data_IF_683202652632
#
_entry.id   IF_683202652632
#
_cell.length_a   1.000
_cell.length_b   1.000
_cell.length_c   1.000
_cell.angle_alpha   90.00
_cell.angle_beta   90.00
_cell.angle_gamma   90.00
#
_symmetry.space_group_name_H-M   'P 1'
#
loop_
_entity.id
_entity.type
_entity.pdbx_description
1 polymer ?
#
# COMPACT_ATOMS: atom_id res chain seq x y z
N UNK A 1 -48.83 8.47 -6.30
CA UNK A 1 -48.61 9.27 -5.97
C UNK A 1 -47.36 8.27 -4.96
N UNK A 2 -46.52 8.24 -5.37
CA UNK A 2 -45.49 7.26 -4.83
C UNK A 2 -44.26 7.64 -3.64
N UNK A 3 -44.59 7.43 -2.34
CA UNK A 3 -43.89 8.10 -1.67
C UNK A 3 -42.65 7.19 -1.37
N UNK A 4 -41.56 7.82 -2.16
CA UNK A 4 -40.09 7.49 -1.75
C UNK A 4 -40.11 7.41 -0.16
N UNK A 5 -39.91 6.45 0.57
CA UNK A 5 -38.91 6.22 1.97
C UNK A 5 -38.05 7.20 1.97
N UNK A 6 -37.77 7.57 3.39
CA UNK A 6 -36.64 8.44 3.62
C UNK A 6 -35.20 7.47 4.10
N UNK A 7 -34.09 7.97 3.75
CA UNK A 7 -33.50 7.26 3.66
C UNK A 7 -33.29 7.02 6.03
N UNK A 8 -33.06 5.27 6.16
CA UNK A 8 -33.13 5.63 7.68
C UNK A 8 -31.79 6.41 8.05
N UNK A 9 -31.57 6.88 9.35
CA UNK A 9 -30.30 7.64 10.04
C UNK A 9 -29.40 6.66 9.81
N UNK A 10 -28.27 7.19 8.78
CA UNK A 10 -27.27 6.36 8.96
C UNK A 10 -26.42 6.44 11.01
N UNK A 11 -26.58 4.85 11.10
CA UNK A 11 -25.80 4.70 12.42
C UNK A 11 -24.66 5.03 11.84
N UNK A 12 -24.14 5.96 13.34
CA UNK A 12 -22.65 6.60 13.12
C UNK A 12 -22.06 5.49 13.85
N UNK A 13 -21.29 4.38 13.45
CA UNK A 13 -20.85 3.35 13.79
C UNK A 13 -20.21 2.71 12.73
N UNK A 14 -19.33 1.39 13.50
CA UNK A 14 -18.72 0.33 12.47
C UNK A 14 -19.98 -0.22 11.88
N UNK A 15 -19.40 -1.06 10.78
CA UNK A 15 -20.28 -1.79 10.06
C UNK A 15 -19.14 -2.79 9.46
N UNK A 16 -19.69 -3.94 9.34
CA UNK A 16 -19.21 -5.07 8.63
C UNK A 16 -19.67 -5.10 7.28
N UNK A 17 -18.69 -5.23 6.30
CA UNK A 17 -19.52 -5.74 4.77
C UNK A 17 -18.52 -6.41 4.47
N UNK A 18 -19.12 -7.35 3.20
CA UNK A 18 -18.26 -8.66 2.51
C UNK A 18 -16.92 -7.80 2.53
N UNK A 19 -16.20 -8.81 2.53
CA UNK A 19 -14.62 -8.27 2.02
C UNK A 19 -14.40 -7.97 0.60
N UNK A 20 -15.00 -7.95 -0.66
CA UNK A 20 -15.03 -7.61 -1.59
C UNK A 20 -15.58 -5.94 -1.67
N UNK A 21 -15.92 -5.56 -0.80
CA UNK A 21 -16.35 -4.16 -0.81
C UNK A 21 -15.61 -3.27 0.13
N UNK A 22 -14.22 -3.71 0.50
CA UNK A 22 -12.96 -2.82 0.71
C UNK A 22 -11.85 -2.14 -0.29
N UNK A 23 -11.83 -1.32 -0.04
CA UNK A 23 -11.42 -0.83 -0.89
C UNK A 23 -9.91 -1.01 -1.59
N UNK A 24 -8.96 -1.51 -0.42
CA UNK A 24 -7.86 -2.20 -0.34
C UNK A 24 -8.08 -3.55 -0.74
N UNK A 25 -8.79 -4.24 -0.94
CA UNK A 25 -8.96 -5.88 -1.16
C UNK A 25 -8.53 -6.53 -1.97
N UNK A 26 -8.15 -5.67 -3.78
CA UNK A 26 -7.43 -6.16 -4.57
C UNK A 26 -5.49 -6.22 -3.95
N UNK A 27 -5.06 -5.28 -3.56
CA UNK A 27 -4.52 -5.54 -2.89
C UNK A 27 -3.72 -6.21 -1.66
N UNK A 28 -4.83 -6.63 -1.15
CA UNK A 28 -4.43 -7.83 -0.21
C UNK A 28 -4.56 -9.07 -0.97
N UNK A 29 -4.94 -9.67 -2.22
CA UNK A 29 -5.30 -10.77 -3.33
C UNK A 29 -4.16 -10.87 -3.47
N UNK A 30 -3.45 -10.03 -4.12
CA UNK A 30 -2.15 -9.56 -4.46
C UNK A 30 -0.82 -10.20 -3.72
N UNK A 31 -0.99 -9.41 -2.39
CA UNK A 31 -0.16 -8.79 -1.30
C UNK A 31 -0.01 -10.37 -0.07
N UNK A 32 -1.32 -11.75 0.21
CA UNK A 32 -1.11 -12.07 0.99
C UNK A 32 -0.33 -13.87 0.54
N UNK A 33 0.15 -14.67 1.17
CA UNK A 33 0.95 -15.72 0.56
C UNK A 33 -0.33 -16.44 0.65
N UNK A 34 -1.47 -16.66 1.19
CA UNK A 34 -2.68 -17.54 0.99
C UNK A 34 -3.83 -16.35 0.90
N UNK A 35 -4.33 -16.47 0.21
CA UNK A 35 -5.57 -15.88 -0.50
C UNK A 35 -6.71 -16.41 -0.31
N UNK A 36 -6.77 -17.51 0.59
CA UNK A 36 -7.58 -17.94 1.09
C UNK A 36 -8.66 -17.57 2.54
N UNK A 37 -7.55 -16.92 3.06
CA UNK A 37 -7.70 -15.95 4.42
C UNK A 37 -8.76 -14.64 3.77
N UNK A 38 -8.96 -14.50 2.59
CA UNK A 38 -9.78 -13.24 1.91
C UNK A 38 -11.88 -13.70 2.11
N UNK A 39 -11.96 -15.31 2.17
CA UNK A 39 -12.99 -15.87 2.59
C UNK A 39 -13.63 -15.19 3.55
N UNK A 40 -12.50 -15.28 5.29
CA UNK A 40 -12.98 -14.89 6.30
C UNK A 40 -12.71 -13.53 6.58
N UNK A 41 -12.46 -12.76 5.86
CA UNK A 41 -11.81 -11.35 5.55
C UNK A 41 -13.26 -10.61 5.57
N UNK A 42 -13.29 -9.43 6.14
CA UNK A 42 -14.02 -8.34 6.31
C UNK A 42 -13.64 -6.62 6.20
N UNK A 43 -14.75 -6.16 5.22
CA UNK A 43 -14.85 -4.67 4.88
C UNK A 43 -15.22 -4.15 6.48
N UNK A 44 -14.15 -3.11 7.22
CA UNK A 44 -14.95 -2.33 8.08
C UNK A 44 -14.97 -1.11 7.55
N UNK A 45 -16.31 -0.59 7.44
CA UNK A 45 -17.17 0.66 7.55
C UNK A 45 -16.72 1.30 8.41
N UNK A 46 -15.77 2.03 8.31
CA UNK A 46 -15.91 3.88 9.20
C UNK A 46 -16.60 4.52 8.28
N UNK A 47 -17.64 4.98 8.65
CA UNK A 47 -18.29 6.24 7.11
C UNK A 47 -18.66 5.46 5.76
N UNK A 48 -17.83 6.30 4.51
CA UNK A 48 -17.80 6.06 3.49
C UNK A 48 -16.36 4.93 3.01
N UNK A 49 -15.26 4.99 4.24
CA UNK A 49 -14.30 4.27 3.50
C UNK A 49 -13.94 2.40 4.47
N UNK A 50 -14.29 1.47 3.39
CA UNK A 50 -14.35 0.05 3.98
C UNK A 50 -12.97 0.00 3.70
N UNK A 51 -12.36 -0.53 5.02
CA UNK A 51 -11.03 -0.61 5.26
C UNK A 51 -10.67 -2.90 5.37
N UNK A 52 -10.04 -3.71 4.77
CA UNK A 52 -10.34 -4.70 5.07
C UNK A 52 -9.38 -5.03 6.60
N UNK A 53 -10.13 -5.77 7.34
CA UNK A 53 -10.10 -6.69 8.12
C UNK A 53 -9.54 -7.79 7.56
N UNK A 54 -8.24 -8.52 7.83
CA UNK A 54 -7.68 -10.02 7.39
C UNK A 54 -7.81 -10.43 8.70
N UNK A 55 -9.04 -11.65 8.88
CA UNK A 55 -8.38 -12.74 9.88
C UNK A 55 -6.80 -13.33 10.04
N UNK A 56 -6.22 -13.83 11.20
CA UNK A 56 -5.53 -14.72 11.34
C UNK A 56 -5.49 -16.16 10.63
N UNK A 57 -4.42 -16.85 10.44
CA UNK A 57 -4.74 -18.34 10.20
C UNK A 57 -3.34 -18.88 9.87
N UNK A 58 -3.06 -20.14 8.95
CA UNK A 58 -1.86 -20.48 9.15
C UNK A 58 -0.79 -20.05 8.72
N UNK A 59 -1.06 -19.16 7.98
CA UNK A 59 0.72 -18.01 7.31
C UNK A 59 0.43 -16.93 7.81
N UNK A 60 -0.66 -16.43 8.74
CA UNK A 60 -0.70 -15.05 9.66
C UNK A 60 -1.04 -15.07 10.71
N UNK A 61 -0.16 -14.82 11.45
CA UNK A 61 -0.15 -14.66 12.91
C UNK A 61 -1.40 -13.50 13.84
N UNK A 62 -1.60 -12.43 12.97
CA UNK A 62 -2.44 -11.84 13.62
C UNK A 62 -2.25 -10.69 12.20
N UNK A 63 -3.17 -9.04 12.87
CA UNK A 63 -3.40 -8.25 12.49
C UNK A 63 -3.91 -6.68 13.44
N UNK A 64 -3.67 -5.87 13.14
CA UNK A 64 -4.47 -4.56 13.75
C UNK A 64 -4.99 -3.83 12.34
N UNK A 65 -6.11 -2.93 13.28
CA UNK A 65 -6.53 -1.77 12.47
C UNK A 65 -6.41 -0.68 13.53
N UNK A 66 -5.77 0.57 12.91
CA UNK A 66 -6.38 2.33 13.73
C UNK A 66 -7.35 2.44 13.40
N UNK A 67 -8.41 3.15 13.73
CA UNK A 67 -9.21 3.32 14.18
C UNK A 67 -9.55 5.22 14.22
N UNK A 68 -8.88 5.33 14.09
CA UNK A 68 -8.68 7.38 14.76
C UNK A 68 -9.22 7.70 16.03
N UNK A 69 -10.36 6.62 16.41
CA UNK A 69 -11.09 7.44 17.71
C UNK A 69 -11.19 6.08 18.47
N UNK A 70 -10.99 5.80 19.36
CA UNK A 70 -11.64 5.16 20.70
C UNK A 70 -12.76 4.37 20.72
N UNK A 71 -13.66 5.17 20.91
CA UNK A 71 -15.07 5.07 20.61
C UNK A 71 -15.52 3.88 19.42
N UNK A 72 -14.93 4.30 18.19
CA UNK A 72 -14.88 3.32 16.75
C UNK A 72 -13.93 2.36 16.81
N UNK A 73 -12.95 1.97 17.86
CA UNK A 73 -12.00 0.94 17.97
C UNK A 73 -12.49 -0.49 19.12
N UNK A 74 -13.52 0.69 20.21
CA UNK A 74 -14.48 -0.66 21.35
C UNK A 74 -15.40 -1.39 19.93
N UNK A 75 -16.17 -0.35 19.03
CA UNK A 75 -17.17 -0.75 18.37
C UNK A 75 -16.44 -1.89 17.24
N UNK A 76 -15.55 -1.86 17.07
CA UNK A 76 -14.89 -3.02 16.33
C UNK A 76 -14.16 -4.18 17.00
N UNK A 77 -14.12 -3.79 17.90
CA UNK A 77 -13.60 -5.14 18.90
C UNK A 77 -14.83 -6.10 19.44
N UNK A 78 -16.06 -5.57 19.45
CA UNK A 78 -17.05 -6.12 19.92
C UNK A 78 -17.73 -6.51 18.48
N UNK A 79 -17.81 -6.06 17.45
CA UNK A 79 -17.75 -6.43 16.15
C UNK A 79 -16.95 -7.83 15.15
N UNK A 80 -16.00 -7.51 16.23
CA UNK A 80 -15.28 -9.15 15.71
C UNK A 80 -14.93 -9.94 16.73
N UNK A 81 -15.90 -9.60 17.70
CA UNK A 81 -15.79 -10.47 18.68
C UNK A 81 -16.14 -12.37 18.23
N UNK A 82 -15.67 -13.44 18.67
CA UNK A 82 -16.32 -14.39 17.72
C UNK A 82 -16.26 -14.92 16.56
N UNK A 83 -16.03 -13.86 15.80
CA UNK A 83 -15.46 -14.25 14.24
C UNK A 83 -14.04 -14.91 13.97
N UNK A 84 -14.08 -16.05 13.30
CA UNK A 84 -12.93 -16.88 12.97
C UNK A 84 -11.76 -16.43 13.02
N UNK A 85 -10.54 -16.46 13.24
CA UNK A 85 -9.09 -15.93 13.05
C UNK A 85 -9.27 -14.20 13.15
N UNK A 86 -10.16 -13.87 14.37
CA UNK A 86 -10.44 -12.74 15.21
C UNK A 86 -10.30 -12.76 16.84
N UNK A 87 -9.24 -14.03 17.26
CA UNK A 87 -8.67 -13.91 18.52
C UNK A 87 -8.28 -13.55 19.28
N UNK A 88 -7.84 -13.32 20.55
CA UNK A 88 -6.93 -12.14 21.49
C UNK A 88 -7.35 -11.19 20.97
N UNK A 89 -8.52 -10.69 20.61
CA UNK A 89 -8.57 -9.18 20.79
C UNK A 89 -8.17 -8.27 21.72
N UNK A 90 -7.40 -7.06 21.21
CA UNK A 90 -6.50 -6.29 22.06
C UNK A 90 -7.18 -4.91 21.52
N UNK A 91 -7.61 -3.74 22.62
CA UNK A 91 -7.13 -2.33 22.33
C UNK A 91 -6.29 -1.88 22.81
N UNK A 92 -5.61 -1.04 21.82
CA UNK A 92 -4.27 0.05 22.67
C UNK A 92 -4.77 1.47 21.76
N UNK A 93 -5.53 2.11 22.51
CA UNK A 93 -5.59 3.70 22.95
C UNK A 93 -6.37 3.47 21.28
N UNK A 94 -6.48 3.82 19.92
CA UNK A 94 -7.56 3.73 18.96
C UNK A 94 -6.93 2.50 18.05
N UNK A 95 -5.86 1.65 18.57
CA UNK A 95 -5.73 0.50 17.83
C UNK A 95 -6.15 -0.82 18.19
N UNK A 96 -7.01 -1.50 17.28
CA UNK A 96 -7.48 -2.68 17.56
C UNK A 96 -6.49 -3.76 16.79
N UNK A 97 -5.86 -5.12 17.99
CA UNK A 97 -4.99 -5.97 17.36
C UNK A 97 -5.68 -6.97 17.75
N UNK A 98 -5.47 -7.86 16.57
CA UNK A 98 -5.86 -9.21 16.72
C UNK A 98 -4.78 -11.06 16.45
N UNK A 99 -4.83 -12.00 16.98
CA UNK A 99 -3.86 -13.07 16.44
C UNK A 99 -3.13 -12.95 17.90
N UNK A 100 -1.93 -13.62 17.19
CA UNK A 100 -0.65 -13.44 17.96
C UNK A 100 0.12 -12.01 18.17
N UNK A 101 0.75 -11.57 19.47
CA UNK A 101 1.27 -10.30 19.92
C UNK A 101 2.84 -10.20 19.11
N UNK A 102 2.91 -9.38 17.82
CA UNK A 102 4.12 -9.13 17.44
C UNK A 102 5.28 -9.38 17.93
N UNK A 103 6.31 -10.10 17.85
CA UNK A 103 7.67 -9.53 18.49
C UNK A 103 8.47 -8.79 18.45
N UNK A 104 8.43 -8.07 19.59
CA UNK A 104 9.82 -7.15 19.79
C UNK A 104 10.96 -7.63 18.28
N UNK A 105 11.58 -6.65 17.84
CA UNK A 105 12.75 -6.80 17.12
C UNK A 105 12.94 -7.24 15.73
N UNK A 106 11.70 -7.78 15.41
CA UNK A 106 11.56 -8.27 14.19
C UNK A 106 11.54 -7.68 12.72
N UNK A 107 13.05 -7.68 11.80
CA UNK A 107 13.50 -6.84 10.91
C UNK A 107 11.84 -6.56 10.08
N UNK A 108 11.82 -5.78 9.01
CA UNK A 108 10.89 -5.58 8.51
C UNK A 108 10.11 -6.69 7.20
N UNK A 109 10.75 -7.71 6.97
CA UNK A 109 10.83 -9.34 6.05
C UNK A 109 10.29 -10.05 7.14
N UNK A 110 10.64 -10.06 8.61
CA UNK A 110 10.20 -10.81 9.49
C UNK A 110 8.47 -10.04 10.01
N UNK A 111 8.14 -8.98 10.07
CA UNK A 111 7.21 -8.01 10.36
C UNK A 111 6.32 -8.89 9.69
N UNK A 112 6.82 -8.85 7.86
CA UNK A 112 5.80 -9.10 7.04
C UNK A 112 5.13 -10.64 6.87
N UNK A 113 6.08 -11.43 6.46
CA UNK A 113 5.99 -12.85 7.12
C UNK A 113 5.35 -13.06 8.67
N UNK A 114 5.17 -12.55 9.89
CA UNK A 114 4.15 -12.59 10.47
C UNK A 114 3.36 -12.23 10.34
N UNK A 115 2.84 -11.18 9.28
CA UNK A 115 1.50 -10.81 9.01
C UNK A 115 0.75 -11.41 7.49
N UNK A 116 1.63 -12.76 7.14
CA UNK A 116 0.97 -13.61 6.09
C UNK A 116 1.24 -12.79 4.49
N UNK A 117 2.14 -12.13 4.64
CA UNK A 117 2.74 -11.17 3.39
C UNK A 117 3.38 -11.64 2.63
N UNK A 118 3.68 -11.83 1.14
CA UNK A 118 4.34 -11.98 0.16
C UNK A 118 5.38 -10.81 0.09
N UNK A 119 6.79 -11.76 -0.32
CA UNK A 119 7.65 -10.81 -0.34
C UNK A 119 7.67 -9.92 -1.09
N UNK A 120 7.75 -8.37 -1.11
CA UNK A 120 7.66 -7.25 -2.27
C UNK A 120 8.85 -7.72 -3.30
N UNK A 121 8.73 -7.69 -4.67
CA UNK A 121 9.88 -7.81 -5.46
C UNK A 121 10.77 -6.14 -4.92
N UNK A 122 11.66 -6.72 -4.92
CA UNK A 122 12.65 -5.07 -4.63
C UNK A 122 12.62 -4.57 -5.82
N UNK A 123 11.80 -3.36 -6.09
CA UNK A 123 11.94 -2.55 -7.48
C UNK A 123 13.47 -1.95 -7.39
N UNK A 124 14.04 -2.45 -8.53
CA UNK A 124 15.62 -2.22 -8.43
C UNK A 124 15.37 -0.85 -8.05
N UNK A 125 16.85 -0.57 -7.53
CA UNK A 125 17.83 0.59 -6.87
C UNK A 125 16.88 1.90 -8.02
N UNK A 126 15.96 2.49 -7.29
CA UNK A 126 15.53 4.02 -7.79
C UNK A 126 15.96 4.42 -8.90
N UNK A 127 15.54 4.33 -9.93
CA UNK A 127 15.83 5.00 -10.84
C UNK A 127 16.48 6.33 -10.69
N UNK A 128 17.87 6.69 -10.70
CA UNK A 128 17.86 8.25 -10.44
C UNK A 128 17.71 9.21 -11.35
N UNK A 129 17.11 9.95 -11.05
CA UNK A 129 16.70 10.52 -12.19
C UNK A 129 17.89 11.18 -12.72
N UNK A 130 18.18 11.18 -14.78
CA UNK A 130 19.10 11.68 -14.89
C UNK A 130 19.93 13.01 -14.67
N UNK A 131 20.69 12.70 -14.14
CA UNK A 131 21.84 14.11 -13.99
C UNK A 131 22.16 15.22 -14.37
N UNK A 132 20.17 15.82 -14.79
CA UNK A 132 20.33 16.77 -15.76
C UNK A 132 19.72 17.87 -15.37
N UNK A 133 19.28 17.85 -14.33
CA UNK A 133 18.75 19.05 -13.51
C UNK A 133 19.41 20.33 -13.12
N UNK A 134 20.92 20.86 -13.60
CA UNK A 134 21.43 22.14 -12.39
C UNK A 134 20.45 22.59 -11.73
N UNK A 135 20.75 22.64 -10.16
CA UNK A 135 20.85 22.97 -9.14
C UNK A 135 22.41 23.46 -8.79
N UNK A 136 22.36 24.73 -8.86
CA UNK A 136 23.56 25.26 -8.77
C UNK A 136 23.55 24.93 -7.23
N UNK A 137 24.83 24.26 -7.35
CA UNK A 137 25.73 23.84 -6.23
C UNK A 137 26.68 25.18 -5.75
N UNK A 138 26.67 25.77 -4.52
CA UNK A 138 27.92 26.84 -4.20
C UNK A 138 28.64 25.96 -2.70
N UNK A 139 29.11 25.20 -2.94
CA UNK A 139 30.20 25.02 -1.37
C UNK A 139 29.76 23.70 -0.30
N UNK A 140 30.24 22.21 -1.21
CA UNK A 140 31.00 22.09 0.20
C UNK A 140 31.48 20.44 -0.30
N UNK A 141 32.68 19.96 -0.09
CA UNK A 141 33.13 18.71 0.25
C UNK A 141 33.82 17.52 -0.97
N UNK A 142 35.22 18.13 -1.20
CA UNK A 142 36.01 16.82 -1.81
C UNK A 142 35.59 15.50 -1.76
N UNK A 143 36.02 14.80 -2.74
CA UNK A 143 36.19 13.42 -2.99
C UNK A 143 36.95 13.29 -3.96
N UNK A 144 38.12 12.27 -3.75
CA UNK A 144 39.87 12.28 -4.46
C UNK A 144 39.50 11.97 -5.43
N UNK A 145 40.53 12.43 -6.70
CA UNK A 145 39.74 11.86 -7.88
C UNK A 145 40.45 10.60 -8.46
N UNK A 146 39.48 9.54 -8.85
CA UNK A 146 39.45 8.28 -8.75
C UNK A 146 40.75 8.08 -10.49
N UNK A 147 41.85 7.34 -9.89
CA UNK A 147 42.45 7.24 -10.63
C UNK A 147 42.31 6.12 -12.24
N UNK A 148 42.51 6.83 -13.29
CA UNK A 148 42.50 5.67 -14.52
C UNK A 148 41.17 5.37 -15.09
N UNK A 149 40.67 6.40 -16.45
CA UNK A 149 39.98 5.94 -17.23
C UNK A 149 40.55 6.77 -18.55
N UNK A 150 40.59 5.64 -20.17
CA UNK A 150 41.40 5.99 -20.70
C UNK A 150 40.51 7.23 -21.83
N UNK A 151 40.43 8.05 -22.82
CA UNK A 151 39.85 8.85 -23.55
C UNK A 151 39.67 7.77 -24.94
N UNK A 152 38.38 7.71 -24.28
CA UNK A 152 36.96 7.52 -25.68
C UNK A 152 36.55 8.39 -26.50
N UNK A 153 36.91 8.21 -27.48
CA UNK A 153 36.25 9.59 -28.83
C UNK A 153 35.09 9.81 -28.70
N UNK A 154 34.60 10.98 -28.64
CA UNK A 154 32.90 10.76 -28.96
C UNK A 154 32.70 10.69 -30.27
N UNK A 155 31.65 9.85 -30.49
CA UNK A 155 30.65 10.21 -32.23
C UNK A 155 29.94 11.28 -32.22
N UNK A 156 30.33 12.09 -33.55
CA UNK A 156 29.67 13.14 -33.67
C UNK A 156 28.17 12.82 -34.57
N UNK A 157 26.86 14.02 -33.66
CA UNK A 157 25.22 13.11 -34.07
C UNK A 157 24.73 13.38 -35.28
N UNK A 158 24.35 12.63 -36.28
CA UNK A 158 23.33 12.47 -37.97
C UNK A 158 22.62 13.73 -37.96
N UNK A 159 23.37 14.70 -39.27
CA UNK A 159 22.27 15.60 -39.67
C UNK A 159 20.74 14.55 -40.17
N UNK A 160 19.97 15.43 -39.95
CA UNK A 160 18.67 15.28 -41.04
C UNK A 160 18.59 16.52 -41.68
N UNK A 161 18.35 15.69 -43.04
CA UNK A 161 18.19 16.99 -44.20
C UNK A 161 16.40 16.51 -44.54
N UNK A 162 15.81 17.99 -44.39
CA UNK A 162 14.25 17.55 -45.04
C UNK A 162 14.49 18.43 -46.37
N UNK A 163 13.73 17.45 -47.51
CA UNK A 163 13.31 18.42 -48.62
C UNK A 163 11.43 18.82 -48.02
N UNK A 164 11.45 20.01 -49.05
CA UNK A 164 10.36 20.69 -48.94
C UNK A 164 10.07 21.04 -49.98
N UNK A 165 9.01 20.13 -50.63
CA UNK A 165 8.78 20.22 -52.03
C UNK A 165 7.60 21.62 -52.35
N UNK A 166 7.91 22.07 -53.86
CA UNK A 166 7.35 22.77 -54.38
C UNK A 166 6.81 22.57 -55.52
N UNK A 167 5.45 22.44 -55.97
CA UNK A 167 4.34 22.50 -56.95
C UNK A 167 4.07 23.77 -57.21
N UNK A 168 4.00 24.40 -58.49
CA UNK A 168 3.89 25.42 -59.18
C UNK A 168 3.87 25.22 -60.57
N UNK A 169 2.48 24.84 -61.25
CA UNK A 169 1.66 24.91 -62.40
C UNK A 169 0.59 26.92 -62.32
N UNK A 170 0.42 26.81 -63.22
CA UNK A 170 0.18 26.48 -64.76
C UNK A 170 0.93 27.32 -65.51
#
# INVERSE_FOLDING_TARGET
MTTTPAPAPQQLGVRLLPATAAYDYERWQVSLVTPGLLLGAVAVALYRLPLLAVPAGADRRGGSMDMTDPVFAEALVRALWGRPGFDRLTLFDHVVRWGEPLPEGLTSDGRRRFHGLRKRPRLGTCIRPPAGHGGRDPDAGRWPPVPGSPSGQQPAPPRVVVQVGAALTP
#
